data_IF_465501762972
#
_entry.id   IF_465501762972
#
_cell.length_a   1.000
_cell.length_b   1.000
_cell.length_c   1.000
_cell.angle_alpha   90.00
_cell.angle_beta   90.00
_cell.angle_gamma   90.00
#
_symmetry.space_group_name_H-M   'P 1'
#
loop_
_entity.id
_entity.type
_entity.pdbx_description
1 polymer ?
#
# COMPACT_ATOMS: atom_id res chain seq x y z
N UNK A 1 9.74 31.43 29.29
CA UNK A 1 8.85 30.45 28.04
C UNK A 1 8.39 30.02 29.11
N UNK A 2 7.02 29.03 28.38
CA UNK A 2 6.54 28.10 29.69
C UNK A 2 6.85 27.21 29.99
N UNK A 3 7.44 26.51 31.22
CA UNK A 3 8.35 25.54 31.63
C UNK A 3 7.91 24.44 30.65
N UNK A 4 8.39 23.85 29.62
CA UNK A 4 8.13 22.52 29.18
C UNK A 4 8.26 21.48 30.38
N UNK A 5 7.43 20.16 30.48
CA UNK A 5 7.35 19.68 31.54
C UNK A 5 8.94 18.82 31.13
N UNK A 6 9.98 17.85 32.02
CA UNK A 6 10.93 17.19 30.97
C UNK A 6 10.58 15.78 29.90
N UNK A 7 9.74 15.62 30.49
CA UNK A 7 9.30 14.86 29.51
C UNK A 7 8.60 14.85 27.64
N UNK A 8 8.41 16.14 27.53
CA UNK A 8 8.18 16.90 26.29
C UNK A 8 9.60 17.47 25.91
N UNK A 9 10.64 18.05 27.10
CA UNK A 9 11.80 18.68 26.01
C UNK A 9 12.64 17.34 25.99
N UNK A 10 12.51 16.34 26.04
CA UNK A 10 13.76 15.39 25.68
C UNK A 10 13.19 14.78 24.21
N UNK A 11 11.81 15.99 23.69
CA UNK A 11 11.52 15.15 22.45
C UNK A 11 11.86 16.77 21.30
N UNK A 12 12.47 17.78 22.00
CA UNK A 12 12.75 19.28 21.61
C UNK A 12 14.70 19.30 20.94
N UNK A 13 14.33 18.26 19.92
CA UNK A 13 15.47 18.35 19.02
C UNK A 13 15.46 19.08 17.68
N UNK A 14 17.26 19.20 17.73
CA UNK A 14 17.28 20.62 16.19
C UNK A 14 16.22 19.96 15.14
N UNK A 15 15.53 20.62 14.46
CA UNK A 15 14.49 20.46 13.10
C UNK A 15 13.13 20.27 13.76
N UNK A 16 12.92 20.06 15.22
CA UNK A 16 11.54 20.03 15.74
C UNK A 16 11.22 21.13 16.86
N UNK A 17 10.09 21.51 16.75
CA UNK A 17 9.63 22.82 17.65
C UNK A 17 8.30 22.16 18.26
N UNK A 18 8.21 22.26 19.30
CA UNK A 18 7.41 21.64 20.41
C UNK A 18 6.60 22.83 20.29
N UNK A 19 4.66 23.11 20.00
CA UNK A 19 3.90 24.02 20.83
C UNK A 19 2.86 23.43 21.92
N UNK A 20 2.75 23.82 22.43
CA UNK A 20 1.84 23.79 23.18
C UNK A 20 0.20 24.58 22.88
N UNK A 21 -0.82 23.64 22.79
CA UNK A 21 -2.11 24.26 22.62
C UNK A 21 -2.76 23.69 23.39
N UNK A 22 -3.66 24.84 24.26
CA UNK A 22 -4.23 24.10 25.22
C UNK A 22 -3.66 23.80 26.60
N UNK A 23 -4.07 23.16 27.82
CA UNK A 23 -3.35 23.16 28.85
C UNK A 23 -2.82 21.84 28.60
N UNK A 24 -1.80 21.44 28.90
CA UNK A 24 -1.02 20.35 28.93
C UNK A 24 -1.12 19.17 27.41
N UNK A 25 -1.19 20.39 26.31
CA UNK A 25 -1.16 19.50 25.21
C UNK A 25 -0.60 20.11 23.99
N UNK A 26 0.94 19.37 24.02
CA UNK A 26 1.66 19.02 23.36
C UNK A 26 1.83 19.00 21.89
N UNK A 27 2.28 19.24 20.74
CA UNK A 27 2.34 18.95 19.68
C UNK A 27 3.82 19.27 18.78
N UNK A 28 4.16 18.30 18.07
CA UNK A 28 5.54 18.12 17.42
C UNK A 28 5.52 19.00 16.28
N UNK A 29 6.17 19.81 15.47
CA UNK A 29 6.54 20.15 13.89
C UNK A 29 7.94 20.01 13.52
N UNK A 30 8.26 19.98 12.32
CA UNK A 30 9.45 19.60 11.83
C UNK A 30 9.65 21.43 11.41
N UNK A 31 10.23 21.72 11.85
CA UNK A 31 11.00 23.18 11.26
C UNK A 31 12.39 23.61 10.74
N UNK A 32 12.07 24.47 9.56
CA UNK A 32 13.44 24.57 9.27
C UNK A 32 13.89 26.22 8.53
N UNK A 33 14.86 26.67 8.60
CA UNK A 33 14.87 28.05 8.32
C UNK A 33 15.55 28.29 7.13
N UNK A 34 14.54 29.40 6.51
CA UNK A 34 14.86 29.90 5.31
C UNK A 34 15.61 31.32 5.47
N UNK A 35 16.66 31.94 5.11
CA UNK A 35 17.15 33.43 4.54
C UNK A 35 15.96 34.14 4.04
N UNK A 36 15.03 35.34 4.75
CA UNK A 36 14.10 36.54 4.19
C UNK A 36 15.09 37.53 4.17
N UNK A 37 14.79 37.81 2.68
CA UNK A 37 15.79 39.16 2.04
C UNK A 37 15.66 40.37 2.39
N UNK A 38 13.94 40.27 2.26
CA UNK A 38 12.70 41.53 2.96
C UNK A 38 13.20 41.68 4.45
N UNK A 39 12.62 40.62 5.06
CA UNK A 39 13.38 41.00 6.68
C UNK A 39 14.51 41.10 7.01
N UNK A 40 15.94 40.52 6.53
CA UNK A 40 17.12 40.66 6.43
C UNK A 40 17.51 39.80 7.36
N UNK A 41 16.67 38.61 7.60
CA UNK A 41 16.76 37.53 8.57
C UNK A 41 16.31 36.39 8.20
N UNK A 42 16.91 34.93 8.96
CA UNK A 42 16.33 33.67 9.16
C UNK A 42 14.91 33.39 9.25
N UNK A 43 13.55 33.44 8.23
CA UNK A 43 12.47 32.97 8.90
C UNK A 43 12.72 31.43 9.22
N UNK A 44 11.96 31.02 10.33
CA UNK A 44 11.31 29.99 10.77
C UNK A 44 10.02 29.47 9.35
N UNK A 45 10.56 28.29 9.23
CA UNK A 45 9.32 27.59 8.26
C UNK A 45 8.75 26.54 8.81
N UNK A 46 7.86 26.46 8.95
CA UNK A 46 6.94 25.01 9.87
C UNK A 46 6.81 24.18 8.49
N UNK A 47 7.61 22.75 8.08
CA UNK A 47 7.51 21.57 7.01
C UNK A 47 6.24 20.60 7.06
N UNK A 48 6.25 19.82 8.50
CA UNK A 48 5.24 19.17 8.55
C UNK A 48 4.98 19.05 10.52
N UNK A 49 3.68 18.48 10.46
CA UNK A 49 3.41 18.04 11.61
C UNK A 49 3.57 16.91 11.81
N UNK A 50 4.34 16.21 12.92
CA UNK A 50 5.05 14.98 13.25
C UNK A 50 4.06 14.18 14.01
N UNK A 51 2.90 14.81 15.17
CA UNK A 51 2.22 14.08 16.08
C UNK A 51 2.14 14.71 17.37
N UNK A 52 1.47 14.05 18.21
CA UNK A 52 1.12 14.54 19.64
C UNK A 52 1.97 14.10 20.33
N UNK A 53 2.66 14.84 21.21
CA UNK A 53 3.90 14.37 22.47
C UNK A 53 2.99 13.98 23.46
N UNK A 54 3.36 12.61 23.62
CA UNK A 54 2.64 11.74 24.45
C UNK A 54 3.53 10.90 25.72
N UNK A 55 2.85 11.57 27.10
CA UNK A 55 4.05 11.11 28.33
C UNK A 55 4.03 9.40 28.06
N UNK A 56 5.58 9.27 28.03
CA UNK A 56 5.71 7.60 28.06
C UNK A 56 5.38 7.22 26.77
N UNK A 57 5.06 7.63 25.45
CA UNK A 57 4.81 7.27 24.22
C UNK A 57 5.86 7.56 23.52
N UNK A 58 6.10 8.86 23.98
CA UNK A 58 6.81 9.68 22.60
C UNK A 58 5.79 10.58 21.72
N UNK A 59 6.40 10.76 20.90
CA UNK A 59 5.81 11.48 19.54
C UNK A 59 5.04 10.73 18.59
N UNK A 60 3.64 10.50 19.14
CA UNK A 60 2.59 9.73 18.31
C UNK A 60 1.92 10.32 17.07
N UNK A 61 2.43 10.00 15.64
CA UNK A 61 2.00 10.30 14.68
C UNK A 61 0.54 10.57 14.19
N UNK A 62 -0.08 11.34 13.38
CA UNK A 62 -1.39 11.64 13.08
C UNK A 62 -1.88 10.00 12.77
N UNK A 63 -3.11 9.63 12.92
CA UNK A 63 -3.37 8.21 12.23
C UNK A 63 -3.41 8.09 10.85
N UNK A 64 -3.72 8.57 9.90
CA UNK A 64 -3.14 8.46 8.23
C UNK A 64 -1.57 8.35 8.43
N UNK A 65 -0.93 8.79 8.82
CA UNK A 65 0.62 8.08 9.37
C UNK A 65 1.33 6.98 10.08
N UNK A 66 0.09 6.58 10.86
CA UNK A 66 0.38 5.54 11.87
C UNK A 66 0.94 4.28 10.44
N UNK A 67 1.71 3.47 10.18
CA UNK A 67 1.74 1.85 10.01
C UNK A 67 0.85 1.05 10.88
N UNK A 68 -0.67 1.14 9.87
CA UNK A 68 -1.55 -0.26 10.90
C UNK A 68 -0.24 -1.71 11.07
N UNK A 69 -0.35 -1.89 12.43
CA UNK A 69 0.27 -3.18 12.64
C UNK A 69 -0.77 -4.06 12.17
N UNK A 70 -0.46 -4.43 11.12
CA UNK A 70 -1.66 -5.96 10.70
C UNK A 70 -1.29 -7.16 12.02
N UNK A 71 -1.45 -6.19 13.23
CA UNK A 71 -1.93 -8.07 14.11
C UNK A 71 -2.89 -8.18 14.52
N UNK A 72 -3.13 -8.91 13.14
CA UNK A 72 -4.69 -9.58 12.95
C UNK A 72 -4.38 -11.61 12.41
N UNK A 73 -4.87 -12.27 13.37
CA UNK A 73 -5.39 -13.66 12.56
C UNK A 73 -5.53 -13.32 11.45
N UNK A 74 -4.62 -13.93 10.56
CA UNK A 74 -4.10 -14.11 8.52
C UNK A 74 -5.69 -15.10 8.38
N UNK A 75 -6.44 -13.90 7.30
CA UNK A 75 -7.26 -15.70 6.61
C UNK A 75 -6.26 -16.66 5.81
N UNK A 76 -5.92 -17.46 5.80
CA UNK A 76 -5.08 -18.16 5.06
C UNK A 76 -5.88 -19.44 3.95
N UNK A 77 -6.97 -19.73 4.31
CA UNK A 77 -7.45 -21.28 3.37
C UNK A 77 -7.96 -21.13 2.46
N UNK A 78 -8.47 -19.80 2.08
CA UNK A 78 -8.82 -19.77 0.72
C UNK A 78 -7.69 -18.98 -0.15
N UNK A 79 -6.95 -18.42 0.64
CA UNK A 79 -5.28 -17.84 -0.30
C UNK A 79 -4.74 -18.82 -0.30
N UNK A 80 -4.40 -19.88 0.20
CA UNK A 80 -3.39 -21.19 0.41
C UNK A 80 -4.10 -22.12 -0.72
N UNK A 81 -5.51 -22.39 -1.03
CA UNK A 81 -5.98 -22.72 -2.10
C UNK A 81 -5.62 -21.92 -3.15
N UNK A 82 -6.15 -20.91 -3.52
CA UNK A 82 -6.24 -20.10 -4.55
C UNK A 82 -4.64 -20.24 -4.87
N UNK A 83 -3.43 -20.43 -4.28
CA UNK A 83 -2.76 -19.82 -4.73
C UNK A 83 -1.93 -21.70 -5.08
N UNK A 84 -2.90 -22.88 -4.86
CA UNK A 84 -2.16 -24.06 -5.61
C UNK A 84 -3.01 -24.08 -6.96
N UNK A 85 -4.64 -23.81 -6.96
CA UNK A 85 -4.95 -23.55 -8.08
C UNK A 85 -4.55 -22.27 -9.30
N UNK A 86 -3.72 -21.28 -8.63
CA UNK A 86 -2.55 -20.38 -9.77
C UNK A 86 -1.26 -21.24 -9.97
N UNK A 87 -1.19 -22.18 -9.23
CA UNK A 87 0.37 -22.85 -9.38
C UNK A 87 0.81 -23.01 -10.48
N UNK A 88 0.22 -23.74 -11.66
CA UNK A 88 -0.10 -24.03 -12.96
C UNK A 88 0.46 -22.64 -13.56
N UNK A 89 0.14 -21.54 -13.38
CA UNK A 89 0.26 -20.17 -14.55
C UNK A 89 1.57 -19.40 -13.87
N UNK A 90 2.28 -20.02 -12.79
CA UNK A 90 3.22 -18.93 -12.15
C UNK A 90 4.57 -19.17 -13.04
N UNK A 91 5.23 -19.73 -14.01
CA UNK A 91 5.96 -19.87 -14.71
C UNK A 91 5.90 -19.08 -15.85
N UNK A 92 4.60 -19.25 -16.32
CA UNK A 92 4.26 -18.13 -17.88
C UNK A 92 4.49 -16.92 -17.15
N UNK A 93 3.86 -16.77 -16.14
CA UNK A 93 3.86 -15.06 -15.80
C UNK A 93 4.97 -14.66 -15.55
N UNK A 94 5.96 -15.22 -14.74
CA UNK A 94 7.17 -15.32 -14.78
C UNK A 94 7.99 -14.75 -15.61
N UNK A 95 8.10 -15.50 -16.58
CA UNK A 95 8.86 -15.52 -17.87
C UNK A 95 8.19 -14.13 -18.54
N UNK A 96 6.99 -13.88 -18.65
CA UNK A 96 5.88 -12.84 -19.51
C UNK A 96 6.15 -11.50 -18.70
N UNK A 97 6.28 -11.53 -17.61
CA UNK A 97 5.46 -10.32 -16.87
C UNK A 97 6.43 -10.81 -15.30
N UNK A 98 7.87 -10.71 -15.12
CA UNK A 98 8.55 -10.94 -14.07
C UNK A 98 9.11 -10.12 -12.85
N UNK A 99 8.47 -8.58 -13.16
CA UNK A 99 8.38 -7.40 -12.01
C UNK A 99 6.68 -7.83 -12.26
N UNK A 100 6.09 -8.44 -12.33
CA UNK A 100 4.66 -8.25 -12.04
C UNK A 100 3.87 -9.77 -11.31
N UNK A 101 4.64 -10.55 -12.06
CA UNK A 101 3.88 -12.01 -11.80
C UNK A 101 3.19 -12.04 -10.46
N UNK A 102 3.92 -11.59 -9.42
CA UNK A 102 3.20 -11.76 -7.79
C UNK A 102 2.26 -10.87 -7.84
N UNK A 103 2.03 -9.42 -8.80
CA UNK A 103 1.01 -8.58 -8.18
C UNK A 103 -0.03 -9.20 -9.37
N UNK A 104 -0.10 -9.67 -10.20
CA UNK A 104 -1.23 -10.43 -11.15
C UNK A 104 -1.73 -11.74 -10.00
N UNK A 105 -1.07 -12.84 -9.86
CA UNK A 105 -1.54 -14.00 -9.08
C UNK A 105 -2.43 -13.02 -7.57
N UNK A 106 -1.78 -12.23 -6.97
CA UNK A 106 -1.71 -11.70 -5.74
C UNK A 106 -3.86 -11.22 -6.22
N UNK A 107 -3.66 -10.10 -6.88
CA UNK A 107 -4.93 -9.05 -8.03
C UNK A 107 -5.71 -10.47 -8.05
N UNK A 108 -5.57 -11.57 -9.00
CA UNK A 108 -6.46 -12.46 -9.15
C UNK A 108 -7.24 -13.17 -8.35
N UNK A 109 -6.23 -13.85 -6.83
CA UNK A 109 -6.69 -14.80 -5.80
C UNK A 109 -7.44 -13.89 -5.20
N UNK A 110 -7.01 -12.06 -4.69
CA UNK A 110 -7.81 -11.68 -3.65
C UNK A 110 -8.87 -10.82 -5.25
N UNK A 111 -9.27 -10.51 -6.02
CA UNK A 111 -10.78 -11.06 -6.84
C UNK A 111 -11.85 -11.84 -6.65
N UNK A 112 -11.38 -13.30 -6.24
CA UNK A 112 -11.81 -13.78 -6.45
C UNK A 112 -12.44 -14.17 -4.83
N UNK A 113 -11.62 -14.17 -3.77
CA UNK A 113 -11.95 -14.15 -2.27
C UNK A 113 -12.91 -13.17 -1.66
N UNK A 114 -12.59 -11.73 -2.40
CA UNK A 114 -13.41 -10.71 -2.09
C UNK A 114 -14.02 -10.04 -2.89
N UNK A 115 -14.21 -10.28 -4.15
CA UNK A 115 -14.55 -9.44 -5.34
C UNK A 115 -13.96 -8.16 -5.32
N UNK A 116 -12.74 -7.91 -4.84
CA UNK A 116 -12.34 -6.45 -4.19
C UNK A 116 -11.88 -5.42 -5.17
N UNK A 117 -12.75 -4.37 -5.27
CA UNK A 117 -12.35 -3.13 -5.93
C UNK A 117 -10.90 -3.14 -6.10
N UNK A 118 -10.21 -2.48 -6.95
CA UNK A 118 -8.62 -1.86 -7.10
C UNK A 118 -8.54 -0.79 -5.78
N UNK A 119 -9.17 -0.41 -5.66
CA UNK A 119 -9.02 0.91 -4.31
C UNK A 119 -8.56 -0.53 -2.95
N UNK A 120 -9.39 -1.42 -3.00
CA UNK A 120 -9.21 -2.04 -1.79
C UNK A 120 -8.13 -3.48 -1.54
N UNK A 121 -7.39 -3.56 -2.77
CA UNK A 121 -6.72 -4.44 -3.10
C UNK A 121 -5.46 -4.00 -1.83
N UNK A 122 -4.69 -3.16 -2.10
CA UNK A 122 -3.48 -3.44 -1.01
C UNK A 122 -3.90 -3.70 0.60
N UNK A 123 -5.39 -3.32 0.67
CA UNK A 123 -5.99 -3.65 2.16
C UNK A 123 -6.22 -4.78 2.34
N UNK A 124 -6.51 -5.69 1.50
CA UNK A 124 -6.86 -7.08 1.26
C UNK A 124 -5.69 -7.68 2.01
N UNK A 125 -4.63 -7.30 0.92
CA UNK A 125 -3.37 -7.78 0.67
C UNK A 125 -3.03 -8.13 1.98
N UNK A 126 -2.95 -6.66 2.75
CA UNK A 126 -1.86 -6.73 3.81
C UNK A 126 -2.61 -7.14 4.94
N UNK A 127 -4.02 -7.58 5.25
CA UNK A 127 -4.40 -8.35 6.07
C UNK A 127 -5.06 -9.78 5.79
N UNK A 128 -4.49 -10.50 4.92
CA UNK A 128 -5.01 -11.38 4.90
C UNK A 128 -3.34 -12.13 4.17
N UNK A 129 -3.62 -13.82 4.06
CA UNK A 129 -2.39 -14.15 4.13
C UNK A 129 -1.23 -14.32 2.29
N UNK A 130 -2.19 -13.58 1.56
CA UNK A 130 -1.70 -12.97 0.84
C UNK A 130 -0.10 -12.08 0.40
N UNK A 131 0.16 -11.27 1.31
CA UNK A 131 1.04 -10.36 1.83
C UNK A 131 2.31 -11.46 2.07
N UNK A 132 2.08 -12.62 2.41
CA UNK A 132 3.38 -13.69 2.56
C UNK A 132 3.06 -14.75 1.43
N UNK A 133 2.25 -15.59 0.84
CA UNK A 133 2.62 -15.75 -0.77
C UNK A 133 2.97 -15.09 -1.47
N UNK A 134 2.77 -13.57 -2.11
CA UNK A 134 3.55 -12.42 -2.77
C UNK A 134 3.76 -11.08 -2.78
N UNK A 135 4.60 -11.69 -1.52
CA UNK A 135 5.17 -10.85 -0.78
C UNK A 135 5.87 -9.56 -1.86
N UNK A 136 6.23 -9.46 -2.75
CA UNK A 136 6.65 -8.56 -3.78
C UNK A 136 5.34 -8.35 -4.22
N UNK A 137 3.81 -7.96 -4.13
CA UNK A 137 2.91 -7.46 -5.08
C UNK A 137 3.09 -6.24 -4.42
N UNK A 138 2.55 -5.33 -5.94
CA UNK A 138 2.46 -3.63 -5.63
C UNK A 138 1.13 -3.86 -5.65
N UNK A 139 0.17 -3.43 -4.78
CA UNK A 139 -1.18 -3.42 -5.11
C UNK A 139 -1.94 -2.14 -4.61
N UNK A 140 -1.35 -1.02 -4.84
CA UNK A 140 -1.35 0.45 -4.69
C UNK A 140 -2.57 0.46 -5.87
N UNK A 141 -3.77 1.70 -5.66
CA UNK A 141 -4.77 2.00 -6.74
C UNK A 141 -3.91 2.50 -8.21
N UNK A 142 -3.16 3.33 -7.50
CA UNK A 142 -2.32 4.07 -9.31
C UNK A 142 -1.70 2.87 -9.65
N UNK A 143 -0.75 2.26 -8.86
CA UNK A 143 -0.11 1.09 -9.55
C UNK A 143 -0.73 0.25 -10.32
N UNK A 144 -1.91 -0.16 -9.73
CA UNK A 144 -2.62 -1.12 -10.44
C UNK A 144 -3.50 -0.77 -11.47
N UNK A 145 -4.00 0.76 -11.55
CA UNK A 145 -4.52 1.53 -12.67
C UNK A 145 -3.24 1.77 -14.03
N UNK A 146 -2.35 1.95 -13.79
CA UNK A 146 -1.12 1.86 -14.74
C UNK A 146 -1.20 0.20 -14.94
N UNK A 147 -0.82 -0.21 -14.24
CA UNK A 147 -0.33 -1.80 -15.07
C UNK A 147 -1.08 -2.56 -15.37
N UNK A 148 -2.52 -2.37 -15.08
CA UNK A 148 -4.19 -3.18 -15.84
C UNK A 148 -3.70 -2.94 -17.94
N UNK A 149 -3.50 -0.97 -17.72
CA UNK A 149 -2.87 -0.95 -19.32
C UNK A 149 -1.98 -1.18 -19.93
N UNK A 150 -0.89 -1.32 -19.21
CA UNK A 150 0.60 -2.14 -19.74
C UNK A 150 0.45 -3.72 -20.15
N UNK A 151 -0.28 -4.74 -18.88
CA UNK A 151 -0.64 -5.98 -19.17
C UNK A 151 -1.38 -5.90 -20.11
N UNK A 152 -2.80 -5.28 -20.48
CA UNK A 152 -3.68 -5.05 -21.18
C UNK A 152 -3.20 -5.06 -22.62
N UNK A 153 -2.27 -4.28 -23.30
CA UNK A 153 -1.26 -4.15 -24.00
C UNK A 153 -0.59 -5.02 -24.52
N UNK A 154 -0.17 -6.21 -23.42
CA UNK A 154 0.84 -7.43 -24.17
C UNK A 154 0.23 -8.67 -24.06
N UNK A 155 -0.71 -8.38 -25.71
CA UNK A 155 -1.26 -9.35 -25.88
C UNK A 155 -0.58 -10.61 -26.22
N UNK A 156 0.60 -10.79 -26.34
CA UNK A 156 1.50 -11.56 -27.04
C UNK A 156 1.88 -12.71 -25.81
N UNK A 157 2.02 -11.61 -24.65
CA UNK A 157 2.95 -12.00 -23.27
C UNK A 157 1.50 -12.90 -22.57
N UNK A 158 0.51 -12.23 -22.46
CA UNK A 158 -1.04 -12.76 -22.26
C UNK A 158 -0.87 -14.48 -22.78
N UNK A 159 -0.77 -14.65 -23.86
CA UNK A 159 -1.36 -15.50 -24.84
C UNK A 159 -0.02 -16.62 -24.66
N UNK A 160 0.91 -16.13 -24.44
CA UNK A 160 2.16 -17.05 -24.09
C UNK A 160 2.15 -17.83 -22.59
N UNK A 161 1.67 -16.77 -21.89
CA UNK A 161 1.48 -17.62 -20.34
C UNK A 161 -0.14 -18.42 -20.31
N UNK A 162 -0.57 -18.60 -21.53
CA UNK A 162 -2.04 -19.04 -21.47
C UNK A 162 -1.59 -20.45 -22.41
N UNK A 163 -1.07 -20.24 -23.02
CA UNK A 163 -0.19 -21.38 -23.96
C UNK A 163 0.58 -22.43 -23.09
N UNK A 164 1.33 -21.96 -22.29
CA UNK A 164 2.12 -22.45 -20.82
C UNK A 164 1.41 -23.62 -20.55
N UNK A 165 0.36 -23.26 -20.40
CA UNK A 165 -1.25 -24.31 -19.44
C UNK A 165 -1.31 -25.62 -20.78
N UNK A 166 -1.08 -25.07 -21.64
CA UNK A 166 -2.08 -26.47 -22.64
C UNK A 166 -0.28 -27.04 -23.11
N UNK A 167 -0.96 -28.79 -23.35
CA UNK A 167 -0.49 -29.62 -23.95
C UNK A 167 -0.68 -29.62 -25.11
N UNK A 168 0.40 -30.38 -25.93
CA UNK A 168 0.41 -30.43 -27.83
C UNK A 168 -0.66 -31.14 -27.69
N UNK A 169 -1.37 -29.96 -28.72
CA UNK A 169 -2.73 -30.11 -29.57
C UNK A 169 -4.09 -29.54 -28.84
N UNK A 170 -3.82 -29.14 -27.42
CA UNK A 170 -4.54 -28.64 -26.27
C UNK A 170 -5.29 -27.11 -27.18
N UNK A 171 -6.51 -26.75 -27.03
CA UNK A 171 -6.92 -25.23 -27.33
C UNK A 171 -7.53 -24.97 -26.30
N UNK A 172 -7.74 -23.68 -26.00
CA UNK A 172 -7.79 -22.72 -24.83
C UNK A 172 -8.98 -22.06 -25.49
N UNK A 173 -10.34 -21.93 -25.26
CA UNK A 173 -11.41 -21.09 -25.85
C UNK A 173 -11.41 -19.97 -24.20
N UNK A 174 -11.35 -18.75 -24.37
CA UNK A 174 -11.58 -18.15 -23.61
C UNK A 174 -12.66 -16.94 -23.69
N UNK A 175 -14.23 -17.19 -22.91
CA UNK A 175 -14.85 -16.28 -23.39
C UNK A 175 -14.88 -15.07 -22.06
N UNK A 176 -14.52 -13.94 -23.25
CA UNK A 176 -14.25 -12.54 -22.28
C UNK A 176 -15.74 -11.71 -22.37
N UNK A 177 -16.78 -12.47 -22.29
CA UNK A 177 -18.18 -11.65 -22.53
C UNK A 177 -18.60 -11.01 -21.21
N UNK A 178 -18.20 -9.64 -20.93
CA UNK A 178 -18.73 -9.00 -19.76
C UNK A 178 -20.27 -8.83 -19.24
N UNK A 179 -21.24 -9.48 -18.46
CA UNK A 179 -22.41 -9.26 -18.32
C UNK A 179 -21.78 -8.13 -17.36
N UNK A 180 -23.21 -6.53 -17.98
CA UNK A 180 -22.72 -5.64 -17.23
C UNK A 180 -23.79 -6.10 -16.21
N UNK A 181 -24.10 -5.98 -15.12
CA UNK A 181 -25.38 -5.70 -14.30
C UNK A 181 -25.70 -4.32 -14.29
N UNK A 182 -26.70 -3.72 -14.66
CA UNK A 182 -27.47 -2.49 -14.52
C UNK A 182 -28.26 -2.56 -13.14
N UNK A 183 -27.56 -3.19 -12.10
CA UNK A 183 -28.40 -3.11 -11.12
C UNK A 183 -28.75 -1.43 -10.17
N UNK A 184 -29.77 -0.77 -10.42
CA UNK A 184 -30.24 0.51 -9.99
C UNK A 184 -30.51 0.03 -8.28
N UNK A 185 -29.69 0.71 -7.29
CA UNK A 185 -29.90 0.72 -5.84
C UNK A 185 -30.31 2.00 -5.92
#
# INVERSE_FOLDING_TARGET
>A
MPDLPDWVLKHKKKGVEIQERGEGNYYAYKITSKWDPEKGRPQKITEEYLGKVVKGKGIVPPKHKRRRKVEAVLETGNILLLKHVLEPLEEGLKEEFPDSFQTILSMAALKLCYSSPLKNMKMHHETSWSHRVWSQASLSRNTLTERLREWGRNHGGRLRTYRSLLGEGDNIAIDLSQVFSESEN
#
